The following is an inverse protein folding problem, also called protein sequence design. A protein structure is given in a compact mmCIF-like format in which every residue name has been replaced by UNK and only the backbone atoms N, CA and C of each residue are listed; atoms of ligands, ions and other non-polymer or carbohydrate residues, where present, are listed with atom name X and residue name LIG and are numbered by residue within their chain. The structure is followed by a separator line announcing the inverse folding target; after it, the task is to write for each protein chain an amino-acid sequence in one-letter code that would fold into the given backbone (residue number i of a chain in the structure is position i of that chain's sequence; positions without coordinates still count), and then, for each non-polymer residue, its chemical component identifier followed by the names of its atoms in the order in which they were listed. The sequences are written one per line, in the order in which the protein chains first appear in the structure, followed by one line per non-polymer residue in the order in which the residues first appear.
data_IF_844989904963
#
_entry.id   IF_844989904963
#
_cell.length_a   1.000
_cell.length_b   1.000
_cell.length_c   1.000
_cell.angle_alpha   90.00
_cell.angle_beta   90.00
_cell.angle_gamma   90.00
#
_symmetry.space_group_name_H-M   'P 1'
#
loop_
_entity.id
_entity.type
_entity.pdbx_description
1 polymer ?
#
# COMPACT_ATOMS: atom_id res chain seq x y z
N UNK A 1 -11.33 16.64 -10.51
CA UNK A 1 -10.28 15.99 -10.49
C UNK A 1 -10.25 15.80 -11.93
N UNK A 2 -9.32 16.25 -12.85
CA UNK A 2 -9.10 15.66 -14.32
C UNK A 2 -8.06 14.31 -14.31
N UNK A 3 -9.07 13.12 -14.48
CA UNK A 3 -8.14 11.59 -15.09
C UNK A 3 -7.62 11.95 -16.30
N UNK A 4 -7.51 12.63 -17.32
CA UNK A 4 -6.98 12.55 -18.46
C UNK A 4 -5.58 12.65 -18.69
N UNK A 5 -4.89 13.65 -17.40
CA UNK A 5 -3.43 13.62 -17.56
C UNK A 5 -2.64 12.59 -17.06
N UNK A 6 -3.47 11.84 -16.12
CA UNK A 6 -3.25 10.57 -15.14
C UNK A 6 -3.01 9.33 -16.12
N UNK A 7 -4.46 9.31 -16.87
CA UNK A 7 -4.60 8.31 -18.03
C UNK A 7 -3.91 8.28 -19.55
N UNK A 8 -3.25 9.21 -19.28
CA UNK A 8 -1.71 9.44 -20.14
C UNK A 8 -0.84 9.06 -19.80
N UNK A 9 -0.49 9.44 -18.40
CA UNK A 9 1.09 9.33 -17.71
C UNK A 9 1.13 7.99 -17.04
N UNK A 10 0.39 7.30 -16.62
CA UNK A 10 0.42 6.27 -15.62
C UNK A 10 0.92 5.03 -16.61
N UNK A 11 0.32 4.37 -17.92
CA UNK A 11 0.72 3.50 -18.89
C UNK A 11 2.07 3.60 -19.21
N UNK A 12 2.55 5.44 -19.58
CA UNK A 12 4.17 5.02 -20.27
C UNK A 12 4.75 5.51 -19.00
N UNK A 13 3.99 5.60 -17.85
CA UNK A 13 5.47 5.09 -16.51
C UNK A 13 5.83 4.36 -16.31
N UNK A 14 4.32 3.40 -16.38
CA UNK A 14 5.11 2.03 -16.00
C UNK A 14 6.17 0.93 -17.14
N UNK A 15 6.20 1.86 -18.13
CA UNK A 15 6.98 1.38 -19.57
C UNK A 15 8.49 1.56 -18.89
N UNK A 16 8.62 3.48 -18.70
CA UNK A 16 9.59 3.98 -18.37
C UNK A 16 10.16 3.56 -16.96
N UNK A 17 9.77 3.18 -15.69
CA UNK A 17 9.80 2.13 -14.62
C UNK A 17 10.10 1.12 -14.89
N UNK A 18 9.68 0.63 -15.42
CA UNK A 18 10.23 -1.26 -16.24
C UNK A 18 12.11 -0.92 -16.62
N UNK A 19 11.68 -0.57 -17.76
CA UNK A 19 13.00 0.25 -18.29
C UNK A 19 14.15 0.53 -17.38
N UNK A 20 14.04 1.49 -16.85
CA UNK A 20 14.83 2.00 -15.58
C UNK A 20 15.56 1.06 -14.79
N UNK A 21 14.58 0.04 -14.41
CA UNK A 21 14.56 -1.14 -13.33
C UNK A 21 15.43 -2.03 -13.82
N UNK A 22 15.16 -2.50 -15.37
CA UNK A 22 15.67 -3.40 -16.14
C UNK A 22 17.58 -3.10 -16.72
N UNK A 23 17.39 -1.58 -16.31
CA UNK A 23 18.76 -0.87 -16.77
C UNK A 23 19.68 -0.84 -15.75
N UNK A 24 19.06 -0.44 -14.31
CA UNK A 24 19.98 -0.93 -13.18
C UNK A 24 19.80 -2.20 -12.64
N UNK A 25 19.22 -3.06 -13.00
CA UNK A 25 19.44 -4.82 -12.11
C UNK A 25 20.88 -5.45 -13.27
N UNK A 26 20.89 -4.58 -14.81
CA UNK A 26 22.02 -4.86 -15.92
C UNK A 26 23.45 -4.41 -15.17
N UNK A 27 23.35 -3.19 -14.31
CA UNK A 27 24.40 -2.67 -13.77
C UNK A 27 24.68 -3.77 -12.76
N UNK A 28 24.01 -4.32 -11.87
CA UNK A 28 24.02 -5.27 -10.98
C UNK A 28 24.54 -6.81 -11.65
N UNK A 29 24.49 -7.28 -12.77
CA UNK A 29 25.08 -8.55 -13.93
C UNK A 29 23.55 -9.30 -12.90
N UNK A 30 22.68 -9.03 -13.06
CA UNK A 30 21.03 -9.68 -13.32
C UNK A 30 20.06 -9.03 -14.45
N UNK A 31 20.22 -9.73 -15.36
CA UNK A 31 19.81 -9.48 -16.87
C UNK A 31 19.04 -11.09 -17.17
N UNK A 32 18.02 -10.65 -18.47
CA UNK A 32 17.29 -11.81 -18.87
C UNK A 32 17.66 -12.11 -20.35
N UNK A 33 17.76 -13.02 -20.93
CA UNK A 33 18.10 -13.51 -22.44
C UNK A 33 16.75 -12.77 -23.34
N UNK A 34 16.86 -13.13 -24.74
CA UNK A 34 15.42 -13.00 -25.25
C UNK A 34 14.46 -13.75 -25.33
N UNK A 35 14.87 -15.14 -24.76
CA UNK A 35 13.75 -16.04 -24.07
C UNK A 35 13.23 -15.81 -22.53
N UNK A 36 13.72 -15.20 -21.82
CA UNK A 36 13.03 -14.34 -20.66
C UNK A 36 14.27 -15.72 -19.40
N UNK A 37 15.05 -16.60 -20.02
CA UNK A 37 15.68 -16.86 -18.74
C UNK A 37 16.92 -16.19 -18.66
N UNK A 38 16.77 -15.95 -16.85
CA UNK A 38 17.77 -15.21 -15.73
C UNK A 38 19.31 -15.59 -16.49
N UNK A 39 20.14 -14.77 -16.65
CA UNK A 39 21.48 -14.62 -16.93
C UNK A 39 22.34 -13.70 -15.67
N UNK A 40 23.20 -14.19 -14.43
CA UNK A 40 23.58 -13.60 -13.15
C UNK A 40 25.40 -13.68 -13.80
N UNK A 41 25.45 -12.40 -14.05
CA UNK A 41 27.36 -12.32 -13.73
C UNK A 41 27.73 -12.75 -12.54
N UNK A 42 28.98 -13.61 -12.62
CA UNK A 42 30.00 -14.28 -11.35
C UNK A 42 30.94 -13.28 -10.82
N UNK A 43 30.50 -13.10 -10.31
CA UNK A 43 31.40 -12.18 -8.94
C UNK A 43 32.92 -12.10 -9.02
N UNK A 44 33.60 -11.13 -8.87
CA UNK A 44 35.10 -11.04 -9.11
C UNK A 44 35.66 -10.15 -7.90
N UNK A 45 36.14 -11.21 -6.59
CA UNK A 45 36.58 -10.12 -5.65
C UNK A 45 37.93 -9.22 -5.99
N UNK A 46 37.72 -8.11 -5.53
CA UNK A 46 38.51 -7.34 -5.75
C UNK A 46 39.27 -6.24 -4.68
N UNK A 47 38.47 -6.94 -3.75
CA UNK A 47 39.09 -6.28 -1.97
C UNK A 47 37.92 -5.07 -1.78
N UNK A 48 37.89 -4.40 -1.69
CA UNK A 48 37.09 -3.00 -1.22
C UNK A 48 35.26 -3.32 -2.57
N UNK A 49 35.75 -3.70 -3.71
CA UNK A 49 34.38 -3.66 -4.19
C UNK A 49 34.35 -5.32 -4.90
N UNK A 50 33.21 -5.59 -5.53
CA UNK A 50 33.19 -7.07 -5.94
C UNK A 50 32.64 -6.66 -7.98
N UNK A 51 33.23 -7.08 -8.69
CA UNK A 51 33.12 -6.92 -10.24
C UNK A 51 31.97 -7.92 -10.52
N UNK A 52 30.83 -7.49 -11.42
CA UNK A 52 29.96 -8.07 -12.40
C UNK A 52 30.04 -7.83 -13.71
N UNK A 53 30.79 -8.74 -14.21
CA UNK A 53 30.90 -8.82 -15.75
C UNK A 53 32.11 -6.95 -15.73
N UNK A 54 31.12 -6.51 -16.33
CA UNK A 54 31.66 -5.11 -16.38
C UNK A 54 31.85 -4.01 -15.08
N UNK A 55 30.45 -4.13 -14.67
CA UNK A 55 30.18 -3.13 -13.80
C UNK A 55 30.92 -3.46 -12.05
N UNK A 56 31.52 -2.63 -11.29
CA UNK A 56 31.56 -2.73 -9.64
C UNK A 56 30.47 -2.65 -8.55
N UNK A 57 30.13 -3.01 -7.71
CA UNK A 57 29.35 -2.78 -6.58
C UNK A 57 30.72 -2.72 -5.54
N UNK A 58 29.97 -2.00 -4.44
CA UNK A 58 30.58 -1.54 -3.19
C UNK A 58 30.39 -3.26 -2.30
N UNK A 59 31.45 -4.06 -1.89
CA UNK A 59 31.60 -5.32 -1.32
C UNK A 59 30.47 -4.93 -0.05
N UNK A 60 30.70 -4.12 0.37
CA UNK A 60 29.15 -4.14 1.60
C UNK A 60 28.00 -4.17 0.68
N UNK A 61 27.61 -3.93 -0.51
CA UNK A 61 26.35 -3.95 -1.07
C UNK A 61 26.29 -5.12 -1.24
N UNK A 62 26.88 -6.21 -1.70
CA UNK A 62 27.06 -7.69 -2.42
C UNK A 62 26.27 -8.39 -1.91
N UNK A 63 25.78 -8.69 -0.31
CA UNK A 63 24.78 -9.35 0.21
C UNK A 63 23.20 -9.01 -0.33
N UNK A 64 23.27 -7.58 -0.04
CA UNK A 64 22.22 -7.11 -0.81
C UNK A 64 21.69 -7.29 -2.17
N UNK A 65 22.35 -7.52 -3.41
CA UNK A 65 22.60 -8.01 -4.87
C UNK A 65 22.27 -9.84 -4.39
N UNK A 66 22.58 -10.13 -3.69
CA UNK A 66 22.24 -11.56 -3.37
C UNK A 66 21.27 -12.16 -3.40
N UNK A 67 20.30 -11.45 -2.29
CA UNK A 67 18.92 -11.66 -1.92
C UNK A 67 18.18 -11.16 -3.08
N UNK A 68 18.26 -10.02 -4.05
CA UNK A 68 17.96 -9.61 -5.40
C UNK A 68 17.99 -11.30 -6.26
N UNK A 69 19.37 -11.69 -6.40
CA UNK A 69 19.26 -12.78 -7.22
C UNK A 69 18.84 -13.55 -6.73
N UNK A 70 18.38 -14.31 -5.29
CA UNK A 70 17.63 -15.53 -4.76
C UNK A 70 15.79 -15.49 -5.20
N UNK A 71 15.79 -13.79 -5.38
CA UNK A 71 14.71 -13.32 -5.51
C UNK A 71 14.11 -13.84 -6.90
N UNK A 72 15.03 -13.36 -7.97
CA UNK A 72 14.87 -13.41 -9.40
C UNK A 72 14.87 -15.00 -9.35
N UNK A 73 16.01 -16.12 -9.25
CA UNK A 73 15.67 -17.01 -9.02
C UNK A 73 14.64 -18.17 -8.81
N UNK A 74 13.67 -16.92 -8.02
CA UNK A 74 12.86 -18.30 -7.12
C UNK A 74 11.18 -17.68 -8.01
N UNK A 75 11.08 -16.24 -8.58
CA UNK A 75 9.87 -16.03 -9.30
C UNK A 75 10.23 -15.30 -10.51
N UNK A 76 10.92 -14.89 -11.20
CA UNK A 76 11.58 -15.21 -12.67
C UNK A 76 12.34 -13.57 -12.70
N UNK A 77 12.36 -13.42 -13.95
CA UNK A 77 12.92 -12.37 -13.75
C UNK A 77 11.91 -10.89 -14.14
N UNK A 78 11.22 -10.97 -15.18
CA UNK A 78 10.15 -10.35 -15.19
C UNK A 78 8.98 -10.13 -13.81
N UNK A 79 8.64 -10.70 -13.38
CA UNK A 79 8.15 -10.80 -12.11
C UNK A 79 9.17 -9.67 -10.85
N UNK A 80 9.91 -10.20 -11.11
CA UNK A 80 11.19 -8.92 -10.18
C UNK A 80 10.92 -7.50 -10.55
N UNK A 81 11.30 -7.62 -11.89
CA UNK A 81 11.62 -6.39 -13.03
C UNK A 81 10.15 -5.28 -12.49
N UNK A 82 8.53 -6.10 -12.92
CA UNK A 82 7.79 -5.54 -12.37
C UNK A 82 7.28 -5.37 -10.75
N UNK A 83 7.63 -6.28 -10.09
CA UNK A 83 7.61 -5.92 -8.76
C UNK A 83 8.07 -4.28 -7.96
N UNK A 84 9.85 -4.06 -8.38
CA UNK A 84 10.46 -3.29 -8.34
C UNK A 84 10.10 -2.03 -8.63
N UNK A 85 9.62 -2.14 -10.08
CA UNK A 85 9.07 -0.87 -11.03
C UNK A 85 7.87 -0.53 -10.08
N UNK A 86 7.05 -0.93 -9.99
CA UNK A 86 5.73 -0.78 -9.03
C UNK A 86 6.11 -0.32 -7.73
N UNK A 87 7.08 -0.77 -7.12
CA UNK A 87 7.41 -0.35 -5.59
C UNK A 87 7.69 1.32 -5.60
N UNK A 88 8.74 1.51 -6.76
CA UNK A 88 9.67 2.70 -6.71
C UNK A 88 8.23 3.58 -7.07
N UNK A 89 7.58 3.04 -8.41
CA UNK A 89 6.78 4.12 -8.44
C UNK A 89 5.61 4.66 -7.00
N UNK A 90 4.74 3.56 -6.44
CA UNK A 90 4.28 3.81 -5.68
C UNK A 90 4.43 4.71 -4.81
N UNK A 91 5.88 4.76 -4.16
CA UNK A 91 6.62 5.54 -3.44
C UNK A 91 6.55 6.75 -4.10
N UNK A 92 7.03 7.21 -5.00
CA UNK A 92 6.64 8.57 -5.69
C UNK A 92 5.76 8.93 -5.83
N UNK A 93 4.58 8.26 -5.95
CA UNK A 93 3.29 8.87 -5.87
C UNK A 93 2.81 9.23 -4.95
N UNK A 94 3.47 8.53 -3.54
CA UNK A 94 3.05 8.92 -2.05
C UNK A 94 3.86 9.84 -1.80
N UNK A 95 4.94 9.82 -1.77
CA UNK A 95 5.63 11.27 -1.88
C UNK A 95 5.10 12.57 -2.07
N UNK A 96 4.72 12.74 -3.74
CA UNK A 96 4.36 13.26 -4.27
C UNK A 96 2.72 13.64 -3.79
N UNK A 97 1.95 13.25 -3.18
CA UNK A 97 1.10 13.58 -2.73
C UNK A 97 1.07 13.92 -0.99
N UNK A 98 2.36 13.66 -0.19
CA UNK A 98 2.47 14.13 1.08
C UNK A 98 3.46 15.49 0.83
N UNK A 99 4.05 15.72 -0.32
CA UNK A 99 4.43 16.48 -0.27
C UNK A 99 3.68 18.25 -0.30
N UNK A 100 3.06 18.19 -1.59
CA UNK A 100 2.03 18.36 -1.84
C UNK A 100 0.98 19.28 -1.06
N UNK A 101 0.59 18.19 -0.09
CA UNK A 101 -0.17 18.57 1.10
C UNK A 101 0.44 18.73 2.14
N UNK A 102 2.08 19.10 2.20
CA UNK A 102 2.53 19.31 3.29
C UNK A 102 2.78 18.33 4.54
N UNK A 103 2.57 16.91 4.28
CA UNK A 103 2.51 16.01 5.13
C UNK A 103 4.17 15.57 5.32
N UNK A 104 5.07 15.86 4.44
CA UNK A 104 6.54 15.65 4.78
C UNK A 104 7.13 16.64 6.11
N UNK A 105 7.38 15.68 6.93
CA UNK A 105 8.31 16.60 8.34
C UNK A 105 8.88 17.65 8.29
N UNK A 106 9.64 17.80 7.52
CA UNK A 106 10.80 18.61 7.05
C UNK A 106 10.00 20.20 6.55
N UNK A 107 8.68 19.82 5.88
CA UNK A 107 8.46 21.16 5.13
C UNK A 107 8.59 21.53 3.62
N UNK A 108 9.45 20.60 3.05
CA UNK A 108 9.90 20.82 1.74
C UNK A 108 9.61 19.78 0.73
N UNK A 109 9.36 19.82 -0.46
CA UNK A 109 9.31 19.42 -1.81
C UNK A 109 10.59 18.28 -1.55
N UNK A 110 10.18 17.34 -2.12
CA UNK A 110 11.03 16.09 -2.48
C UNK A 110 11.22 16.26 -3.61
N UNK A 111 10.15 15.66 -4.25
CA UNK A 111 10.27 15.56 -5.78
C UNK A 111 10.04 16.62 -6.85
N UNK A 112 9.88 17.94 -6.34
CA UNK A 112 9.72 18.98 -7.26
C UNK A 112 10.10 20.54 -6.50
N UNK A 113 10.12 21.51 -7.02
CA UNK A 113 9.77 22.90 -6.06
C UNK A 113 8.81 23.84 -6.78
N UNK A 114 8.52 24.67 -5.11
CA UNK A 114 7.51 25.35 -5.14
C UNK A 114 7.50 26.37 -5.86
N UNK A 115 8.83 26.87 -6.85
CA UNK A 115 8.54 28.60 -7.00
C UNK A 115 9.95 27.80 -8.67
N UNK A 116 10.48 27.49 -8.49
CA UNK A 116 11.47 26.57 -9.87
C UNK A 116 11.33 25.40 -10.51
N UNK A 117 11.30 26.12 -12.14
CA UNK A 117 10.64 24.57 -12.69
C UNK A 117 12.00 23.98 -12.62
N UNK A 118 11.59 22.47 -12.89
CA UNK A 118 12.81 21.18 -12.84
C UNK A 118 13.52 21.01 -11.51
N UNK A 119 13.27 22.50 -10.20
CA UNK A 119 13.83 22.54 -8.96
C UNK A 119 13.58 21.12 -8.20
N UNK A 120 14.60 20.71 -7.52
CA UNK A 120 14.44 20.25 -6.19
C UNK A 120 14.19 20.45 -4.63
N UNK A 121 13.11 21.12 -4.05
CA UNK A 121 13.56 22.23 -3.15
C UNK A 121 14.30 21.66 -1.78
N UNK A 122 14.11 20.04 -1.64
CA UNK A 122 14.82 20.06 -0.42
C UNK A 122 16.38 19.75 -0.58
N UNK A 123 17.22 20.29 -2.16
CA UNK A 123 18.03 20.77 -2.41
C UNK A 123 18.77 22.14 -2.34
N UNK A 124 17.91 22.66 -2.00
CA UNK A 124 17.64 24.38 -1.56
C UNK A 124 18.10 24.27 -0.03
N UNK A 125 17.24 23.37 0.92
CA UNK A 125 17.41 23.44 2.15
C UNK A 125 17.72 22.30 2.35
N UNK A 126 19.62 21.76 2.23
CA UNK A 126 20.05 20.50 2.82
C UNK A 126 20.19 20.30 4.17
N UNK A 127 20.20 21.89 5.11
CA UNK A 127 20.93 21.24 6.54
C UNK A 127 19.77 21.35 7.10
N UNK A 128 18.38 21.71 7.19
CA UNK A 128 17.15 21.94 7.88
C UNK A 128 16.37 20.07 7.50
N UNK A 129 16.78 20.20 5.87
CA UNK A 129 16.34 18.83 5.83
C UNK A 129 17.14 17.00 6.48
N UNK A 130 18.59 17.42 6.48
CA UNK A 130 19.59 16.75 7.23
C UNK A 130 19.05 16.56 8.61
N UNK A 131 18.96 17.63 9.19
CA UNK A 131 18.55 17.65 10.91
C UNK A 131 17.36 16.82 11.27
N UNK A 132 15.73 17.15 9.90
CA UNK A 132 14.70 16.56 9.85
C UNK A 132 15.16 14.44 10.15
N UNK A 133 15.66 14.40 8.94
CA UNK A 133 15.87 13.21 8.68
C UNK A 133 17.28 12.59 9.57
N UNK A 134 17.68 12.68 10.43
CA UNK A 134 19.15 12.43 11.66
C UNK A 134 20.12 12.22 10.32
N UNK A 135 20.52 12.95 9.78
CA UNK A 135 21.32 12.42 8.91
C UNK A 135 22.84 13.87 8.86
N UNK A 136 24.07 13.45 8.79
CA UNK A 136 25.01 13.74 8.88
C UNK A 136 25.16 15.10 7.87
N UNK A 137 24.60 15.94 8.40
CA UNK A 137 24.68 17.67 8.19
C UNK A 137 25.83 17.93 7.62
N UNK A 138 26.85 18.26 7.65
CA UNK A 138 28.23 18.49 7.66
C UNK A 138 28.73 18.01 6.39
N UNK A 139 28.30 17.05 6.22
CA UNK A 139 29.19 15.91 5.33
C UNK A 139 27.78 16.10 4.12
N UNK A 140 26.63 16.78 4.39
CA UNK A 140 25.95 16.76 3.23
C UNK A 140 25.80 18.07 2.62
N UNK A 141 26.23 19.28 3.56
CA UNK A 141 26.55 20.63 3.06
C UNK A 141 27.75 20.45 2.53
N UNK A 142 28.77 19.73 2.99
CA UNK A 142 29.85 19.98 1.88
C UNK A 142 29.98 19.17 0.66
N UNK A 143 29.15 18.54 0.47
CA UNK A 143 28.38 18.23 -0.86
C UNK A 143 27.62 18.68 -1.73
N UNK A 144 27.13 19.61 -0.89
CA UNK A 144 26.32 20.40 -2.30
C UNK A 144 27.18 21.56 -2.16
N UNK A 145 27.83 21.93 -1.74
CA UNK A 145 29.08 22.84 -1.96
C UNK A 145 29.69 23.10 -2.90
N UNK A 146 30.24 21.44 -3.36
CA UNK A 146 30.90 21.03 -3.76
C UNK A 146 30.56 21.42 -5.12
N UNK A 147 28.96 21.08 -5.41
CA UNK A 147 28.13 21.16 -6.64
C UNK A 147 28.40 19.91 -7.74
N UNK A 148 29.54 19.56 -7.74
CA UNK A 148 29.54 18.17 -8.63
C UNK A 148 28.94 16.53 -8.58
N UNK A 149 27.69 16.77 -6.87
CA UNK A 149 27.25 15.31 -6.87
C UNK A 149 25.92 15.91 -6.28
N UNK A 150 25.40 16.47 -7.01
CA UNK A 150 23.72 16.74 -6.56
C UNK A 150 23.10 15.65 -6.80
N UNK A 151 23.14 14.56 -7.71
CA UNK A 151 22.64 13.34 -7.79
C UNK A 151 22.94 12.20 -6.51
N UNK A 152 23.88 12.72 -5.78
CA UNK A 152 24.11 11.48 -5.15
C UNK A 152 23.96 12.46 -4.14
N UNK A 153 24.10 12.92 -3.48
CA UNK A 153 23.22 14.25 -2.23
C UNK A 153 21.60 13.53 -2.55
N UNK A 154 20.87 14.04 -3.76
CA UNK A 154 19.29 13.79 -3.74
C UNK A 154 18.94 12.44 -3.31
N UNK A 155 19.93 11.34 -3.88
CA UNK A 155 19.78 9.91 -4.03
C UNK A 155 19.55 9.38 -2.59
N UNK A 156 20.86 10.12 -1.61
CA UNK A 156 21.12 10.05 -0.03
C UNK A 156 19.75 11.00 0.70
N UNK A 157 19.04 12.01 0.44
CA UNK A 157 17.98 12.61 0.80
C UNK A 157 16.57 11.87 0.64
N UNK A 158 16.33 11.23 -0.75
CA UNK A 158 15.27 10.45 -1.42
C UNK A 158 15.13 9.43 -0.08
N UNK A 159 16.30 8.75 0.06
CA UNK A 159 15.97 7.17 0.47
C UNK A 159 16.26 7.50 1.73
N UNK A 160 17.14 8.49 2.47
CA UNK A 160 16.45 8.71 4.06
C UNK A 160 15.02 9.29 4.41
N UNK A 161 14.40 9.74 3.74
CA UNK A 161 13.21 10.26 3.65
C UNK A 161 12.36 8.82 3.27
N UNK A 162 12.04 7.79 2.65
CA UNK A 162 11.73 6.90 2.72
C UNK A 162 11.84 6.21 3.77
N UNK A 163 13.45 5.58 4.39
CA UNK A 163 13.13 5.70 5.53
C UNK A 163 12.18 6.08 6.71
N UNK A 164 12.42 7.07 6.96
CA UNK A 164 11.74 8.22 7.82
C UNK A 164 10.38 7.72 7.36
N UNK A 165 9.62 7.73 6.50
CA UNK A 165 8.23 7.12 6.15
C UNK A 165 8.05 5.51 6.65
N UNK A 166 9.02 4.77 6.51
CA UNK A 166 8.85 3.13 7.20
C UNK A 166 7.71 3.06 8.34
N UNK A 167 8.28 3.70 9.31
CA UNK A 167 7.44 4.00 10.64
C UNK A 167 6.45 3.82 10.79
N UNK A 168 5.68 4.65 9.83
CA UNK A 168 4.41 5.13 9.52
C UNK A 168 3.72 4.10 8.50
N UNK A 169 4.03 3.73 7.56
CA UNK A 169 4.08 3.10 6.45
C UNK A 169 4.88 1.89 6.11
N UNK A 170 4.89 0.78 7.13
CA UNK A 170 6.23 -0.29 6.79
C UNK A 170 5.76 -0.95 5.57
N UNK A 171 4.57 -1.23 5.29
CA UNK A 171 4.05 -1.85 3.84
C UNK A 171 4.16 -1.17 2.86
N UNK A 172 4.45 -0.28 2.35
CA UNK A 172 4.91 1.04 0.95
C UNK A 172 6.00 1.31 1.28
N UNK A 173 6.88 1.68 2.19
CA UNK A 173 8.61 2.45 2.61
C UNK A 173 8.69 1.03 3.57
N UNK A 174 9.58 -0.05 2.89
CA UNK A 174 10.64 -0.44 3.77
C UNK A 174 11.74 -0.25 4.21
N UNK A 175 12.42 -0.91 5.46
CA UNK A 175 13.27 -0.87 6.24
C UNK A 175 14.47 -0.21 5.43
N UNK A 176 15.40 0.17 5.93
CA UNK A 176 16.74 0.61 6.15
C UNK A 176 17.75 -0.88 5.13
N UNK A 177 18.19 -0.71 4.00
CA UNK A 177 18.95 -1.61 3.67
C UNK A 177 17.93 -2.66 2.97
N UNK A 178 17.17 -2.40 2.47
CA UNK A 178 16.57 -3.18 1.37
C UNK A 178 17.05 -3.19 0.00
N UNK A 179 16.76 -4.58 -0.56
CA UNK A 179 17.99 -5.22 -1.65
C UNK A 179 16.96 -4.10 -3.04
N UNK A 180 15.69 -3.20 -2.60
CA UNK A 180 15.08 -2.74 -3.75
C UNK A 180 15.55 -1.33 -3.72
N UNK A 181 16.10 -0.93 -2.42
CA UNK A 181 16.92 0.41 -2.71
C UNK A 181 18.20 0.73 -3.71
N UNK A 182 18.91 -1.12 -4.32
CA UNK A 182 19.86 -1.31 -4.80
C UNK A 182 19.48 -0.86 -6.33
N UNK A 183 18.36 -1.32 -7.07
CA UNK A 183 17.57 -0.83 -7.57
C UNK A 183 16.73 0.40 -7.91
N UNK A 184 17.07 1.40 -7.12
CA UNK A 184 16.34 2.61 -7.28
C UNK A 184 17.32 3.66 -8.61
N UNK A 185 16.43 4.01 -9.18
CA UNK A 185 16.73 4.26 -10.99
C UNK A 185 17.85 5.58 -10.89
N UNK A 186 19.01 5.44 -11.85
CA UNK A 186 19.73 6.82 -11.58
C UNK A 186 19.02 8.18 -12.61
N UNK A 187 19.96 9.02 -12.26
CA UNK A 187 19.69 10.16 -13.22
C UNK A 187 18.46 11.20 -12.52
N UNK A 188 18.06 10.97 -11.38
CA UNK A 188 16.57 11.32 -10.70
C UNK A 188 16.53 12.84 -10.81
N UNK A 189 17.87 13.53 -10.64
CA UNK A 189 18.04 15.01 -10.95
C UNK A 189 18.16 15.24 -12.92
N UNK A 190 17.91 14.87 -13.74
CA UNK A 190 18.13 15.40 -14.63
C UNK A 190 16.38 15.65 -15.36
N UNK A 191 16.55 16.30 -16.37
CA UNK A 191 15.11 16.60 -16.91
C UNK A 191 14.48 15.64 -17.72
N UNK A 192 15.18 14.49 -18.16
CA UNK A 192 14.42 13.33 -18.20
C UNK A 192 14.52 12.30 -17.77
N UNK A 193 14.52 12.60 -16.35
CA UNK A 193 13.96 11.68 -15.49
C UNK A 193 12.58 11.11 -15.49
N UNK A 194 12.65 9.79 -14.61
CA UNK A 194 11.05 9.30 -14.66
C UNK A 194 10.48 10.10 -13.02
N UNK A 195 11.24 10.73 -12.63
CA UNK A 195 10.42 12.10 -11.26
C UNK A 195 9.95 12.76 -12.09
N UNK A 196 10.45 13.63 -13.47
CA UNK A 196 10.18 14.47 -13.90
C UNK A 196 8.98 14.01 -14.72
N UNK A 197 9.35 13.11 -15.03
CA UNK A 197 8.11 12.82 -16.15
C UNK A 197 6.11 12.60 -15.25
N UNK A 198 6.66 12.24 -13.63
CA UNK A 198 5.62 12.25 -12.76
C UNK A 198 5.05 13.98 -12.75
N UNK A 199 6.07 14.55 -12.50
CA UNK A 199 5.71 15.69 -11.88
C UNK A 199 5.47 16.57 -12.75
N UNK A 200 5.91 16.73 -14.47
CA UNK A 200 5.63 17.63 -14.98
C UNK A 200 4.33 17.34 -16.06
N UNK A 201 4.06 15.94 -15.70
CA UNK A 201 2.91 15.38 -17.04
C UNK A 201 1.43 15.73 -15.64
N UNK A 202 1.29 15.94 -14.41
CA UNK A 202 0.76 15.36 -13.70
C UNK A 202 0.28 16.94 -12.43
N UNK A 203 -0.73 18.35 -13.57
CA UNK A 203 -0.58 18.88 -12.98
C UNK A 203 -1.08 18.78 -11.12
N UNK A 204 -0.39 19.87 -10.43
CA UNK A 204 -1.11 19.78 -9.27
C UNK A 204 -2.13 19.78 -8.48
N UNK A 205 -3.23 20.73 -9.50
CA UNK A 205 -4.46 20.42 -8.86
C UNK A 205 -5.01 19.20 -8.84
N UNK A 206 -4.62 18.06 -9.82
CA UNK A 206 -5.21 16.86 -10.04
C UNK A 206 -4.68 16.26 -8.60
N UNK A 207 -3.85 16.12 -7.93
CA UNK A 207 -3.45 15.92 -6.53
C UNK A 207 -4.75 16.52 -5.36
N UNK A 208 -5.33 16.99 -5.73
CA UNK A 208 -6.34 17.25 -4.58
C UNK A 208 -6.59 16.46 -3.35
N UNK A 209 -7.20 15.64 -3.72
CA UNK A 209 -7.82 14.53 -3.55
C UNK A 209 -7.33 13.01 -3.06
N UNK A 210 -7.47 12.16 -2.28
CA UNK A 210 -7.17 10.82 -2.29
C UNK A 210 -7.44 10.09 -3.54
N UNK A 211 -8.11 10.02 -3.57
CA UNK A 211 -9.02 9.12 -4.97
C UNK A 211 -7.57 9.39 -6.52
N UNK A 212 -6.36 9.84 -6.58
CA UNK A 212 -5.70 10.19 -7.65
C UNK A 212 -4.90 8.96 -7.17
N UNK A 213 -4.57 8.67 -6.20
CA UNK A 213 -3.83 7.59 -5.94
C UNK A 213 -4.79 5.78 -6.45
N UNK A 214 -5.77 5.84 -6.31
CA UNK A 214 -6.57 5.11 -7.08
C UNK A 214 -6.80 4.58 -8.70
N UNK A 215 -6.67 6.29 -9.40
CA UNK A 215 -6.23 6.56 -10.68
C UNK A 215 -5.06 5.94 -11.24
N UNK A 216 -4.10 6.37 -10.42
CA UNK A 216 -2.87 6.13 -10.64
C UNK A 216 -2.60 4.33 -11.36
N UNK A 217 -3.10 3.42 -10.26
CA UNK A 217 -2.98 2.02 -9.95
C UNK A 217 -3.84 1.91 -11.05
N UNK A 218 -4.97 2.52 -11.45
CA UNK A 218 -5.87 1.97 -12.55
C UNK A 218 -4.99 1.46 -14.09
N UNK A 219 -4.86 3.18 -13.91
CA UNK A 219 -4.21 3.35 -15.39
C UNK A 219 -3.25 2.94 -15.54
N UNK A 220 -1.96 2.74 -14.82
CA UNK A 220 -0.92 1.98 -14.56
C UNK A 220 -0.80 0.64 -14.77
N UNK A 221 -1.88 -0.14 -14.55
CA UNK A 221 -2.11 -1.69 -15.14
C UNK A 221 -3.06 -1.95 -15.99
N UNK A 222 -3.55 -1.07 -16.54
CA UNK A 222 -4.44 -0.34 -18.13
C UNK A 222 -3.71 -1.58 -19.20
N UNK A 223 -2.88 -1.06 -19.60
CA UNK A 223 -2.22 -2.11 -20.98
C UNK A 223 -1.84 -3.42 -20.25
N UNK A 224 -1.68 -4.36 -19.27
CA UNK A 224 -1.89 -5.73 -18.86
C UNK A 224 -3.20 -6.05 -19.13
N UNK A 225 -4.43 -5.33 -18.49
CA UNK A 225 -5.47 -5.73 -18.65
C UNK A 225 -5.94 -6.02 -19.94
N UNK A 226 -5.56 -4.85 -21.03
CA UNK A 226 -5.77 -4.98 -22.62
C UNK A 226 -5.46 -6.52 -23.34
N UNK A 227 -4.15 -6.73 -22.68
CA UNK A 227 -3.49 -7.63 -22.91
C UNK A 227 -3.94 -9.42 -22.52
N UNK A 228 -4.62 -9.05 -21.51
CA UNK A 228 -5.04 -10.74 -20.47
C UNK A 228 -6.35 -10.69 -20.96
N UNK A 229 -7.84 -9.89 -21.21
CA UNK A 229 -9.19 -9.54 -21.72
C UNK A 229 -9.47 -10.80 -22.62
N UNK A 230 -9.95 -11.46 -22.47
CA UNK A 230 -10.42 -12.44 -23.94
C UNK A 230 -9.54 -13.60 -24.19
N UNK A 231 -8.50 -14.14 -23.01
CA UNK A 231 -7.29 -15.15 -23.29
C UNK A 231 -7.89 -15.75 -21.75
N UNK A 232 -7.10 -16.73 -21.71
CA UNK A 232 -7.48 -17.64 -20.38
C UNK A 232 -6.04 -17.47 -19.88
N UNK A 233 -6.82 -16.83 -18.27
CA UNK A 233 -5.98 -15.63 -17.26
C UNK A 233 -5.32 -16.59 -16.05
N UNK A 234 -4.09 -16.38 -16.23
CA UNK A 234 -2.87 -16.84 -15.27
C UNK A 234 -3.24 -16.16 -13.94
N UNK A 235 -2.82 -17.08 -13.02
CA UNK A 235 -2.86 -16.71 -11.74
C UNK A 235 -2.44 -14.97 -11.49
N UNK A 236 -1.30 -15.15 -12.07
CA UNK A 236 -0.32 -13.65 -12.00
C UNK A 236 -1.33 -12.65 -12.52
N UNK A 237 -2.17 -12.73 -13.79
CA UNK A 237 -2.71 -12.38 -14.27
C UNK A 237 -4.04 -11.18 -13.66
N UNK A 238 -4.35 -12.32 -12.83
CA UNK A 238 -6.03 -12.30 -11.97
C UNK A 238 -6.50 -10.66 -11.72
N UNK A 239 -5.30 -9.74 -11.01
CA UNK A 239 -5.61 -8.48 -10.80
C UNK A 239 -5.85 -7.77 -11.67
N UNK A 240 -4.87 -7.45 -12.97
CA UNK A 240 -5.31 -6.80 -14.06
C UNK A 240 -6.39 -7.34 -14.57
N UNK A 241 -6.77 -8.67 -14.94
CA UNK A 241 -8.69 -8.93 -15.27
C UNK A 241 -9.44 -8.39 -14.35
N UNK A 242 -9.06 -8.45 -13.35
CA UNK A 242 -10.46 -8.28 -12.21
C UNK A 242 -10.51 -7.04 -11.92
N UNK A 243 -9.41 -6.26 -12.01
CA UNK A 243 -9.31 -4.88 -11.53
C UNK A 243 -10.66 -3.77 -12.21
N UNK A 244 -11.48 -3.13 -11.17
CA UNK A 244 -12.24 -2.59 -11.64
C UNK A 244 -12.20 -1.24 -10.70
N UNK A 245 -12.34 -0.05 -11.33
CA UNK A 245 -12.57 1.25 -10.50
C UNK A 245 -14.21 1.32 -10.59
N UNK A 246 -14.64 1.54 -9.90
CA UNK A 246 -15.88 1.62 -9.17
C UNK A 246 -16.13 3.17 -8.99
N UNK A 247 -17.06 4.12 -10.28
CA UNK A 247 -17.16 5.36 -10.10
C UNK A 247 -18.18 5.29 -8.74
N UNK A 248 -17.67 6.95 -8.18
CA UNK A 248 -17.89 7.74 -6.86
C UNK A 248 -19.25 7.38 -6.32
N UNK A 249 -20.08 8.00 -7.99
CA UNK A 249 -21.84 7.95 -6.90
C UNK A 249 -21.82 6.64 -6.35
N UNK A 250 -21.43 5.18 -7.43
CA UNK A 250 -22.07 3.81 -6.79
C UNK A 250 -21.13 3.19 -5.74
N UNK A 251 -20.01 3.50 -5.28
CA UNK A 251 -19.60 3.42 -3.80
C UNK A 251 -20.23 4.23 -3.04
N UNK A 252 -21.05 5.33 -3.46
CA UNK A 252 -21.32 6.16 -1.73
C UNK A 252 -22.80 5.40 -1.74
N UNK A 253 -23.14 4.90 -3.11
CA UNK A 253 -25.08 4.07 -2.23
C UNK A 253 -24.68 3.10 -2.26
N UNK A 254 -23.44 2.18 -2.44
CA UNK A 254 -23.39 1.19 -1.43
C UNK A 254 -22.85 1.02 0.02
N UNK A 255 -22.11 1.92 0.39
CA UNK A 255 -22.23 2.32 1.57
C UNK A 255 -23.10 2.96 2.48
N UNK A 256 -23.62 3.90 2.09
CA UNK A 256 -24.82 4.54 2.34
C UNK A 256 -25.73 3.95 3.00
N UNK A 257 -26.19 2.56 1.77
CA UNK A 257 -27.00 1.76 2.04
C UNK A 257 -26.39 0.66 2.80
N UNK A 258 -25.71 0.44 2.90
CA UNK A 258 -25.16 -0.73 3.92
C UNK A 258 -24.67 -0.20 5.43
N UNK A 259 -23.73 0.25 5.89
CA UNK A 259 -23.41 0.79 6.44
C UNK A 259 -24.02 2.16 7.58
N UNK A 260 -24.37 2.51 6.80
CA UNK A 260 -25.33 3.92 6.52
C UNK A 260 -26.73 3.97 6.91
N UNK A 261 -27.46 2.75 6.13
CA UNK A 261 -28.54 2.03 6.84
C UNK A 261 -28.56 1.60 7.87
N UNK A 262 -27.62 0.61 8.35
CA UNK A 262 -27.63 0.00 9.95
C UNK A 262 -27.68 0.51 11.37
N UNK A 263 -26.69 2.09 11.07
CA UNK A 263 -27.05 2.92 11.62
C UNK A 263 -28.07 4.02 11.94
N UNK A 264 -28.64 3.72 10.66
CA UNK A 264 -30.12 4.63 10.79
C UNK A 264 -31.08 3.41 11.44
N UNK A 265 -31.17 2.64 11.16
CA UNK A 265 -32.16 1.57 11.76
C UNK A 265 -32.09 1.16 12.73
N UNK A 266 -31.28 1.30 13.74
CA UNK A 266 -30.94 1.96 15.08
C UNK A 266 -31.49 3.19 15.98
N UNK A 267 -30.63 4.51 14.85
CA UNK A 267 -31.00 6.06 15.48
C UNK A 267 -32.06 6.41 13.99
N UNK A 268 -33.31 6.09 14.06
CA UNK A 268 -33.66 6.95 12.91
C UNK A 268 -34.00 8.67 12.64
N UNK A 269 -33.72 9.05 14.03
CA UNK A 269 -33.89 10.51 14.05
C UNK A 269 -32.29 10.92 13.76
N UNK A 270 -30.96 10.29 13.71
CA UNK A 270 -29.73 10.49 13.43
C UNK A 270 -29.48 11.53 12.08
N UNK A 271 -28.73 12.43 12.42
CA UNK A 271 -28.82 13.68 11.71
C UNK A 271 -27.95 12.73 10.48
N UNK A 272 -27.05 11.78 10.76
CA UNK A 272 -26.13 11.19 9.33
C UNK A 272 -27.11 11.63 8.20
N UNK A 273 -28.05 10.88 8.02
CA UNK A 273 -29.30 11.27 7.06
C UNK A 273 -29.32 12.08 6.48
N UNK A 274 -29.01 13.32 6.57
CA UNK A 274 -28.71 14.72 6.14
C UNK A 274 -27.32 14.60 4.96
N UNK A 275 -26.53 13.85 5.43
CA UNK A 275 -25.16 14.04 4.80
C UNK A 275 -24.77 12.55 3.46
N UNK A 276 -25.91 11.69 3.53
CA UNK A 276 -26.18 10.85 2.90
C UNK A 276 -26.85 10.87 1.78
N UNK A 277 -26.27 11.52 0.30
CA UNK A 277 -27.23 11.99 -0.73
C UNK A 277 -27.78 10.97 -1.98
N UNK A 278 -26.99 9.50 -1.64
CA UNK A 278 -27.45 8.19 -2.29
C UNK A 278 -28.15 7.41 -1.26
N UNK A 279 -28.65 7.57 0.47
CA UNK A 279 -29.49 6.91 0.60
C UNK A 279 -30.59 6.57 0.49
N UNK A 280 -31.52 5.47 0.59
CA UNK A 280 -32.76 4.71 -0.22
C UNK A 280 -33.21 4.68 1.02
N UNK A 281 -34.80 5.97 1.61
CA UNK A 281 -35.46 5.81 2.47
C UNK A 281 -36.21 4.04 2.49
N UNK A 282 -36.31 2.79 3.01
CA UNK A 282 -36.61 1.70 2.99
C UNK A 282 -38.54 2.50 2.74
N UNK A 283 -39.09 1.50 2.03
CA UNK A 283 -40.98 1.72 1.26
C UNK A 283 -41.71 1.32 2.81
N UNK A 284 -42.42 1.40 3.08
CA UNK A 284 -43.63 1.24 3.64
C UNK A 284 -43.65 -0.57 3.25
N UNK A 285 -43.55 -1.17 5.03
CA UNK A 285 -43.46 -2.51 5.02
C UNK A 285 -44.67 -2.81 5.65
N UNK A 286 -45.33 -4.26 5.63
CA UNK A 286 -46.11 -5.09 6.19
C UNK A 286 -45.86 -4.95 7.87
N UNK A 287 -46.75 -5.02 8.76
CA UNK A 287 -46.73 -5.06 10.21
C UNK A 287 -45.83 -6.51 10.51
N UNK A 288 -45.92 -7.61 9.90
CA UNK A 288 -45.24 -8.96 10.05
C UNK A 288 -43.41 -8.65 9.64
N UNK A 289 -43.50 -7.63 8.56
CA UNK A 289 -41.75 -7.48 8.16
C UNK A 289 -41.54 -6.41 9.34
N UNK A 290 -42.33 -5.60 9.52
CA UNK A 290 -41.85 -4.33 10.23
C UNK A 290 -41.39 -5.03 11.85
N UNK A 291 -42.41 -6.15 12.47
CA UNK A 291 -41.92 -7.18 13.30
C UNK A 291 -41.03 -7.90 13.49
N UNK A 292 -40.80 -8.40 12.36
CA UNK A 292 -39.19 -8.90 11.98
C UNK A 292 -37.84 -8.30 11.50
N UNK A 293 -37.71 -7.03 11.19
CA UNK A 293 -37.26 -5.99 11.16
C UNK A 293 -36.58 -5.76 12.77
N UNK A 294 -37.40 -5.11 13.58
CA UNK A 294 -37.14 -4.88 15.06
C UNK A 294 -36.94 -6.19 15.78
N UNK A 295 -36.97 -7.44 15.65
CA UNK A 295 -36.29 -8.52 16.27
C UNK A 295 -35.09 -8.37 15.91
N UNK A 296 -34.48 -7.77 15.08
CA UNK A 296 -32.86 -8.42 14.62
C UNK A 296 -32.75 -7.07 14.80
N UNK A 297 -32.96 -5.66 14.72
CA UNK A 297 -31.92 -4.52 14.95
C UNK A 297 -32.32 -4.25 16.59
N UNK A 298 -30.54 -3.95 16.70
CA UNK A 298 -30.17 -3.94 18.11
C UNK A 298 -30.79 -2.98 18.72
N UNK A 299 -31.04 -2.35 19.88
CA UNK A 299 -31.86 -1.17 20.20
C UNK A 299 -30.63 -0.32 20.76
N UNK A 300 -29.25 -0.62 20.53
CA UNK A 300 -28.14 0.23 20.44
C UNK A 300 -26.38 -0.57 19.55
N UNK A 301 -25.87 0.62 19.30
CA UNK A 301 -24.62 0.27 18.76
C UNK A 301 -23.59 1.42 18.93
N UNK A 302 -22.57 0.87 19.07
CA UNK A 302 -21.51 1.26 19.84
C UNK A 302 -20.77 1.50 18.20
N UNK A 303 -20.41 3.05 18.08
CA UNK A 303 -19.53 2.88 16.42
C UNK A 303 -18.28 1.86 16.44
N UNK A 304 -17.72 1.44 17.46
CA UNK A 304 -16.74 0.68 17.35
C UNK A 304 -16.67 -0.79 16.81
N UNK A 305 -17.75 -1.17 17.44
CA UNK A 305 -18.40 -2.53 17.00
C UNK A 305 -18.68 -2.88 15.65
N UNK A 306 -19.10 -1.71 14.76
CA UNK A 306 -19.23 -1.80 13.74
C UNK A 306 -18.14 -2.01 12.41
N UNK A 307 -18.19 -3.08 11.80
CA UNK A 307 -16.89 -3.73 11.24
C UNK A 307 -17.30 -3.89 9.52
N UNK A 308 -16.55 -2.80 8.85
CA UNK A 308 -16.98 -3.10 7.49
C UNK A 308 -15.77 -3.95 6.75
N UNK A 309 -16.08 -5.09 6.08
CA UNK A 309 -15.07 -5.97 5.30
C UNK A 309 -15.33 -5.84 4.07
N UNK A 310 -14.31 -4.95 3.12
CA UNK A 310 -14.08 -5.04 1.71
C UNK A 310 -13.17 -6.47 1.42
N UNK A 311 -13.45 -7.21 0.67
CA UNK A 311 -13.02 -8.61 0.50
C UNK A 311 -11.92 -8.51 -0.78
N UNK A 312 -12.22 -7.25 -1.78
CA UNK A 312 -11.47 -6.67 -2.94
C UNK A 312 -11.31 -5.86 -3.05
N UNK A 313 -10.99 -4.63 -2.01
CA UNK A 313 -10.59 -3.69 -1.90
C UNK A 313 -9.86 -2.64 -2.83
N UNK A 314 -9.23 -3.44 -3.48
CA UNK A 314 -8.46 -2.89 -4.80
C UNK A 314 -7.44 -1.45 -3.85
N UNK A 315 -7.27 -0.07 -4.76
CA UNK A 315 -7.04 0.79 -4.21
C UNK A 315 -7.87 1.69 -3.03
N UNK A 316 -8.96 0.61 -2.22
CA UNK A 316 -9.72 1.46 -0.97
C UNK A 316 -10.76 2.45 -1.26
N UNK A 317 -11.11 2.18 -2.34
CA UNK A 317 -12.47 3.59 -2.84
C UNK A 317 -14.03 3.15 -1.84
N UNK A 318 -13.65 2.04 -1.34
CA UNK A 318 -15.23 1.34 -0.74
C UNK A 318 -14.74 2.18 0.72
N UNK A 319 -13.38 1.78 1.39
CA UNK A 319 -13.17 1.78 2.03
C UNK A 319 -13.07 3.28 2.97
N UNK A 320 -12.86 4.15 1.86
CA UNK A 320 -12.53 5.91 1.82
C UNK A 320 -13.83 6.51 2.34
N UNK A 321 -14.91 5.41 1.68
CA UNK A 321 -16.55 6.35 1.68
C UNK A 321 -17.02 5.36 3.29
N UNK A 322 -16.47 4.30 3.52
CA UNK A 322 -16.80 3.98 4.53
C UNK A 322 -16.02 4.62 6.06
N UNK A 323 -14.89 5.32 5.65
CA UNK A 323 -14.53 6.39 6.90
C UNK A 323 -15.29 7.29 6.87
N UNK A 324 -15.44 7.89 5.65
CA UNK A 324 -16.22 9.36 5.53
C UNK A 324 -17.66 9.08 6.52
N UNK A 325 -18.15 8.01 6.27
CA UNK A 325 -19.77 7.94 6.83
C UNK A 325 -19.34 7.59 8.26
N UNK A 326 -18.47 6.54 8.66
CA UNK A 326 -18.28 6.32 10.10
C UNK A 326 -17.27 7.24 10.62
N UNK A 327 -16.73 8.27 10.21
CA UNK A 327 -16.42 9.45 10.82
C UNK A 327 -17.37 10.44 11.71
N UNK A 328 -18.66 10.90 10.72
CA UNK A 328 -19.91 11.32 10.70
C UNK A 328 -20.62 10.53 12.04
N UNK A 329 -20.56 9.23 12.02
CA UNK A 329 -20.98 8.41 13.58
C UNK A 329 -20.72 8.93 14.59
N UNK A 330 -18.65 8.97 14.42
CA UNK A 330 -17.95 9.24 15.88
C UNK A 330 -18.37 10.44 16.20
N UNK A 331 -18.45 11.86 15.16
CA UNK A 331 -18.72 12.53 15.39
C UNK A 331 -20.24 13.11 16.44
N UNK A 332 -21.08 12.36 15.69
CA UNK A 332 -22.79 12.45 15.82
C UNK A 332 -22.44 11.92 17.69
N UNK A 333 -21.83 11.08 17.82
CA UNK A 333 -21.58 10.26 19.28
C UNK A 333 -20.83 11.23 20.42
N UNK A 334 -20.39 11.92 19.29
CA UNK A 334 -19.12 13.32 20.61
C UNK A 334 -17.64 12.91 20.84
N UNK A 335 -17.38 11.62 19.55
CA UNK A 335 -16.15 11.40 20.28
C UNK A 335 -14.76 12.64 19.79
N UNK A 336 -13.93 12.92 20.27
CA UNK A 336 -12.52 13.85 19.83
C UNK A 336 -12.19 13.69 18.46
N UNK A 337 -12.36 14.77 17.86
CA UNK A 337 -11.88 14.63 16.26
C UNK A 337 -10.51 14.09 15.88
N UNK A 338 -9.93 14.07 16.81
CA UNK A 338 -8.19 14.28 16.97
C UNK A 338 -8.38 12.34 16.93
N UNK A 339 -8.87 12.23 17.67
CA UNK A 339 -9.22 10.31 18.03
C UNK A 339 -9.80 9.30 17.31
N UNK A 340 -10.52 10.07 16.48
CA UNK A 340 -11.62 9.06 15.71
C UNK A 340 -10.78 8.20 14.40
N UNK A 341 -10.10 9.47 13.75
CA UNK A 341 -9.34 8.42 12.73
C UNK A 341 -8.48 7.10 13.48
N UNK A 342 -7.99 7.23 13.85
CA UNK A 342 -7.11 5.69 14.72
C UNK A 342 -8.40 4.91 15.10
N UNK A 343 -9.54 5.15 15.61
CA UNK A 343 -10.77 4.71 16.13
C UNK A 343 -10.84 3.86 14.84
N UNK A 344 -11.38 4.41 13.98
CA UNK A 344 -11.98 4.17 12.62
C UNK A 344 -11.25 2.77 12.03
N UNK A 345 -9.78 3.27 11.86
CA UNK A 345 -8.39 2.20 11.35
C UNK A 345 -8.10 1.41 11.96
N UNK A 346 -8.35 1.01 13.60
CA UNK A 346 -7.93 0.17 14.13
C UNK A 346 -9.57 -0.83 14.61
N UNK A 347 -10.80 -0.36 14.49
CA UNK A 347 -11.98 -0.86 14.83
C UNK A 347 -12.64 -1.29 13.59
N UNK A 348 -12.92 -0.64 12.56
CA UNK A 348 -13.78 -0.73 11.78
C UNK A 348 -13.18 -0.77 10.83
N UNK A 349 -12.84 -0.59 9.77
CA UNK A 349 -12.32 -0.85 8.33
C UNK A 349 -10.93 -2.26 8.33
N UNK A 350 -11.89 -3.18 7.79
CA UNK A 350 -10.93 -4.15 6.88
C UNK A 350 -10.96 -4.20 5.95
N UNK A 351 -9.62 -4.61 5.03
CA UNK A 351 -9.40 -4.74 3.27
C UNK A 351 -8.89 -6.01 3.20
N UNK A 352 -9.07 -6.81 2.46
CA UNK A 352 -8.16 -7.80 1.47
C UNK A 352 -8.43 -7.20 0.04
N UNK A 353 -7.10 -8.00 -0.50
CA UNK A 353 -6.76 -8.11 -2.20
C UNK A 353 -6.09 -9.34 -2.23
N UNK A 354 -5.76 -9.43 -3.33
CA UNK A 354 -4.71 -10.33 -3.85
C UNK A 354 -3.59 -9.85 -4.64
N UNK A 355 -3.72 -8.20 -4.48
CA UNK A 355 -2.60 -7.29 -5.50
C UNK A 355 -2.15 -6.76 -4.38
N UNK A 356 -0.61 -7.15 -3.98
CA UNK A 356 0.33 -6.39 -3.39
C UNK A 356 -0.10 -5.21 -3.55
N UNK A 357 0.08 -4.15 -4.52
CA UNK A 357 0.33 -2.92 -5.19
C UNK A 357 -1.24 -2.50 -4.44
N UNK A 358 -2.93 -2.98 -4.48
CA UNK A 358 -3.73 -1.99 -4.55
C UNK A 358 -3.70 -2.24 -2.99
N UNK A 359 -3.15 -2.92 -2.66
CA UNK A 359 -3.62 -2.94 -1.27
C UNK A 359 -2.60 -2.28 0.00
N UNK A 360 -1.03 -1.93 -0.19
CA UNK A 360 -0.33 -0.94 -0.12
C UNK A 360 -1.12 0.55 -0.87
N UNK A 361 -1.66 0.51 -1.51
CA UNK A 361 -2.25 2.06 -1.83
C UNK A 361 -3.39 2.26 -1.16
N UNK A 362 -4.03 0.87 -0.59
CA UNK A 362 -5.05 1.51 -0.05
C UNK A 362 -5.23 1.80 1.26
N UNK A 363 -4.07 1.56 2.09
CA UNK A 363 -3.47 1.31 2.93
C UNK A 363 -2.93 2.65 3.27
N UNK A 364 -2.40 2.96 2.32
CA UNK A 364 -1.95 4.61 2.26
C UNK A 364 -3.10 5.90 2.03
N UNK A 365 -3.97 5.28 0.89
CA UNK A 365 -5.40 6.39 0.84
C UNK A 365 -5.79 6.31 2.32
N UNK A 366 -5.97 5.23 3.27
CA UNK A 366 -6.89 5.57 4.70
C UNK A 366 -5.93 7.05 5.31
N UNK A 367 -4.08 5.99 5.71
CA UNK A 367 -3.45 6.73 6.23
C UNK A 367 -3.59 8.53 5.94
N UNK A 368 -3.36 8.94 4.41
CA UNK A 368 -3.76 9.86 4.01
C UNK A 368 -5.32 11.03 4.15
N UNK A 369 -6.41 10.22 4.29
CA UNK A 369 -7.37 10.59 4.73
C UNK A 369 -7.57 10.63 6.32
N UNK A 370 -7.22 9.56 7.43
CA UNK A 370 -6.47 10.21 8.59
C UNK A 370 -5.69 11.12 9.17
N UNK A 371 -4.77 11.75 8.11
CA UNK A 371 -3.89 12.10 8.32
C UNK A 371 -4.69 13.90 8.20
N UNK A 372 -5.73 13.98 7.73
CA UNK A 372 -6.50 15.01 7.12
C UNK A 372 -6.94 16.03 8.37
N UNK A 373 -7.94 14.42 9.35
CA UNK A 373 -8.26 14.96 10.55
C UNK A 373 -7.20 15.39 11.84
N UNK A 374 -6.70 14.37 11.48
CA UNK A 374 -5.27 14.14 13.13
C UNK A 374 -3.94 14.31 12.32
N UNK A 375 -3.15 15.36 12.62
CA UNK A 375 -1.85 15.60 11.88
C UNK A 375 -0.86 14.85 12.61
N UNK A 376 -1.28 13.92 13.56
CA UNK A 376 0.03 13.37 14.34
C UNK A 376 0.17 11.70 14.40
N UNK A 377 -1.43 11.41 13.43
CA UNK A 377 -1.52 10.44 13.22
C UNK A 377 -0.44 8.89 12.14
N UNK A 378 0.34 9.35 11.48
CA UNK A 378 1.93 8.98 11.31
C UNK A 378 2.62 8.88 12.05
N UNK A 379 2.77 9.77 13.12
CA UNK A 379 3.69 9.44 14.02
C UNK A 379 3.26 8.21 15.22
N UNK A 380 2.07 7.91 15.46
CA UNK A 380 1.65 6.89 15.86
C UNK A 380 1.60 5.44 15.27
N UNK A 381 2.01 4.65 16.31
CA UNK A 381 1.90 2.80 15.96
C UNK A 381 0.40 2.74 15.69
N UNK A 382 0.08 3.09 14.39
CA UNK A 382 -1.61 2.37 14.22
C UNK A 382 -1.71 1.21 13.25
N UNK A 383 -2.61 0.79 13.70
CA UNK A 383 -2.34 -0.93 12.53
C UNK A 383 -3.52 -0.91 12.21
N UNK A 384 -3.18 -1.01 10.55
CA UNK A 384 -4.20 -1.17 9.26
C UNK A 384 -4.38 -2.81 9.26
N UNK A 385 -6.15 -2.93 9.26
CA UNK A 385 -6.49 -4.46 8.81
C UNK A 385 -6.61 -4.02 7.46
N UNK A 386 -5.96 -3.61 6.33
CA UNK A 386 -5.79 -3.95 5.17
C UNK A 386 -4.31 -4.93 5.00
N UNK A 387 -4.98 -6.06 4.36
CA UNK A 387 -3.98 -7.14 3.88
C UNK A 387 -4.00 -7.66 2.68
N UNK A 388 -2.49 -8.00 1.59
CA UNK A 388 -2.69 -8.72 0.84
C UNK A 388 -2.60 -10.07 1.03
N UNK A 389 -3.65 -10.81 0.29
CA UNK A 389 -3.79 -12.30 0.52
C UNK A 389 -2.42 -12.89 -0.66
N UNK A 390 -1.59 -13.51 0.27
CA UNK A 390 -0.50 -14.63 -0.48
C UNK A 390 -0.79 -15.80 -0.70
N UNK A 391 -0.19 -16.47 -1.81
CA UNK A 391 -0.07 -18.22 -2.09
C UNK A 391 0.55 -18.44 -0.78
N UNK A 392 -0.58 -19.55 -0.16
CA UNK A 392 -0.36 -20.11 1.35
C UNK A 392 0.79 -21.61 0.32
N UNK A 393 2.30 -21.87 0.64
CA UNK A 393 2.76 -23.35 -0.18
C UNK A 393 2.57 -23.67 1.08
N UNK A 394 2.17 -24.10 2.27
CA UNK A 394 2.12 -24.73 3.98
C UNK A 394 1.45 -25.62 3.63
N UNK A 395 1.83 -26.85 3.90
CA UNK A 395 1.24 -28.52 3.65
C UNK A 395 -0.13 -27.92 5.32
N UNK A 396 -1.36 -28.54 4.37
CA UNK A 396 -2.73 -27.75 5.49
C UNK A 396 -2.44 -28.67 6.74
N UNK A 397 -1.67 -30.06 6.71
CA UNK A 397 -1.65 -30.81 8.25
C UNK A 397 -0.95 -29.83 8.97
N UNK A 398 -0.01 -29.19 8.67
CA UNK A 398 1.17 -28.79 9.16
C UNK A 398 0.86 -27.52 9.91
N UNK A 399 -0.13 -26.76 8.70
CA UNK A 399 -0.88 -25.08 9.29
C UNK A 399 -2.04 -25.89 10.43
N UNK A 400 -2.84 -26.99 10.40
CA UNK A 400 -3.28 -27.25 11.34
C UNK A 400 -2.40 -27.59 12.51
N UNK A 401 -1.61 -28.34 12.75
CA UNK A 401 -0.80 -28.61 13.73
C UNK A 401 -0.45 -27.17 14.48
N UNK A 402 -0.30 -26.06 13.75
CA UNK A 402 0.69 -25.08 14.56
C UNK A 402 -0.98 -24.15 15.01
N UNK A 403 -2.45 -24.52 14.22
CA UNK A 403 -3.50 -23.57 14.53
C UNK A 403 -3.93 -23.99 15.68
N UNK A 404 -3.54 -23.61 17.38
CA UNK A 404 -3.80 -24.57 18.51
C UNK A 404 -5.53 -24.04 19.17
N UNK A 405 -6.59 -24.91 18.09
CA UNK A 405 -7.77 -24.85 18.40
C UNK A 405 -8.32 -25.03 19.41
N UNK A 406 -7.85 -25.98 20.20
CA UNK A 406 -8.20 -26.82 21.32
C UNK A 406 -7.54 -26.00 22.57
N UNK A 407 -7.04 -25.07 22.79
CA UNK A 407 -6.32 -24.61 23.80
C UNK A 407 -7.59 -23.41 23.94
N UNK A 408 -8.06 -23.25 23.77
CA UNK A 408 -9.39 -22.27 24.01
C UNK A 408 -10.48 -23.16 25.09
N UNK A 409 -10.65 -23.78 24.82
CA UNK A 409 -11.53 -25.08 25.30
C UNK A 409 -11.21 -25.82 26.55
N UNK A 410 -10.47 -26.17 27.07
CA UNK A 410 -9.86 -26.62 27.76
C UNK A 410 -9.21 -25.76 29.21
N UNK A 411 -9.56 -24.82 29.61
CA UNK A 411 -9.38 -23.64 30.87
C UNK A 411 -10.03 -24.44 32.25
N UNK A 412 -9.94 -25.75 32.38
CA UNK A 412 -10.80 -26.52 33.40
C UNK A 412 -11.03 -27.39 34.22
N UNK A 413 -9.60 -28.63 33.74
CA UNK A 413 -9.63 -29.76 34.41
C UNK A 413 -8.29 -30.21 35.05
N UNK A 414 -8.08 -30.76 35.88
CA UNK A 414 -6.47 -31.08 36.28
C UNK A 414 -6.46 -32.05 35.81
N UNK A 415 -6.61 -33.02 34.67
CA UNK A 415 -6.01 -33.87 34.41
C UNK A 415 -4.81 -34.03 33.24
N UNK A 416 -4.60 -33.15 32.54
CA UNK A 416 -3.47 -33.17 31.50
C UNK A 416 -2.25 -32.61 31.44
N UNK A 417 -1.37 -32.87 32.67
CA UNK A 417 -0.32 -32.67 33.17
C UNK A 417 0.47 -33.45 32.37
N UNK A 418 0.02 -34.34 30.96
CA UNK A 418 1.20 -35.90 30.87
C UNK A 418 0.32 -36.48 29.02
N UNK A 419 0.04 -34.97 28.56
CA UNK A 419 -0.38 -35.53 27.63
C UNK A 419 1.26 -34.45 26.60
N UNK A 420 2.34 -35.09 26.36
CA UNK A 420 3.24 -34.81 25.79
C UNK A 420 2.73 -35.53 24.64
N UNK A 421 2.32 -35.26 23.01
CA UNK A 421 2.47 -36.39 22.43
C UNK A 421 0.84 -36.20 21.34
N UNK A 422 1.88 -35.94 20.04
CA UNK A 422 0.83 -36.00 18.98
C UNK A 422 -0.35 -36.25 19.05
N UNK A 423 -0.91 -35.16 19.51
CA UNK A 423 -2.64 -34.38 18.43
C UNK A 423 -2.18 -34.66 17.05
N UNK A 424 -3.18 -35.76 16.87
CA UNK A 424 -3.22 -36.09 15.21
C UNK A 424 -4.34 -35.32 15.13
N UNK A 425 -4.52 -34.38 13.98
CA UNK A 425 -5.43 -33.27 13.48
C UNK A 425 -6.52 -33.69 13.36
N UNK A 426 -7.70 -33.78 14.06
CA UNK A 426 -8.92 -34.78 13.89
C UNK A 426 -9.35 -34.42 13.08
N UNK A 427 -8.80 -34.91 11.53
CA UNK A 427 -9.68 -34.40 10.27
C UNK A 427 -10.73 -35.02 9.62
N UNK A 428 -11.73 -35.38 10.90
CA UNK A 428 -13.02 -35.25 10.63
C UNK A 428 -13.58 -33.87 11.47
N UNK A 429 -12.93 -33.30 11.83
CA UNK A 429 -13.55 -32.03 12.48
C UNK A 429 -14.21 -30.74 11.20
N UNK A 430 -15.03 -30.11 11.88
CA UNK A 430 -16.46 -29.08 10.97
C UNK A 430 -15.41 -28.59 10.92
N UNK A 431 -14.35 -28.38 11.58
CA UNK A 431 -13.65 -26.87 11.56
C UNK A 431 -12.13 -27.23 10.37
N UNK A 432 -11.82 -28.42 10.66
CA UNK A 432 -11.08 -28.98 9.95
C UNK A 432 -11.44 -28.79 7.98
N UNK A 433 -12.61 -29.77 7.86
CA UNK A 433 -13.21 -29.43 6.76
C UNK A 433 -13.76 -28.00 6.34
N UNK A 434 -14.10 -27.32 6.57
CA UNK A 434 -13.97 -25.98 6.48
C UNK A 434 -12.83 -25.02 6.29
N UNK A 435 -11.97 -25.49 7.23
CA UNK A 435 -10.40 -25.18 6.62
C UNK A 435 -9.95 -25.66 5.48
N UNK A 436 -10.70 -26.78 5.06
CA UNK A 436 -10.41 -27.57 3.72
C UNK A 436 -10.97 -27.33 2.59
N UNK A 437 -12.43 -26.97 2.78
CA UNK A 437 -12.99 -25.97 1.92
C UNK A 437 -12.30 -24.66 1.42
N UNK A 438 -12.13 -23.97 1.99
CA UNK A 438 -11.43 -22.39 2.37
C UNK A 438 -10.44 -22.39 1.12
N UNK A 439 -9.45 -23.54 1.77
CA UNK A 439 -8.30 -23.25 1.11
C UNK A 439 -8.23 -23.77 -0.18
N UNK A 440 -8.97 -24.85 -0.85
CA UNK A 440 -9.16 -25.25 -2.14
C UNK A 440 -9.80 -24.79 -2.96
#
# INVERSE_FOLDING_TARGET
MNTSNIKKYAPVARKQFRDAVMQKLTTLGIEADKKGNLQIAQATDLGDQVRYGQFSLDKALASRRERLVKRAEKQGYDVLVEHIAYTWFNRFCAIRYMELHGYLDHGFRMLSHSTLEGGFEVLDHVPEVADALGLDKARLVEMKLAGDRDEELYRELLLAQCHALHGAMPFLFEAVNDDIELVLPDNLTRTDSILRGLVDTIPEEDWGQVEVIGWLYQFYISEKKDDVIGKVVKSEDIPAATQLFTPNWIVQYLVQNSVGRQWLQTYPDSSLKGKMPYYIEPAEQTPEVQAQLAAITPSSIEPESIKVLDPACGSGHILTEAYNVLKAIYEERGYRTRDIPQLILENNICGLDIDDRAAQLSGFAMLMLARQDDRRILTRSVRLNIVSLQESKLDIAELWSKLNFHQQVQRGTMGDMFAEGTALANTDSVEYKLLMRTLA
#
